data_IF_915278715122
#
_entry.id   IF_915278715122
#
_cell.length_a   1.000
_cell.length_b   1.000
_cell.length_c   1.000
_cell.angle_alpha   90.00
_cell.angle_beta   90.00
_cell.angle_gamma   90.00
#
_symmetry.space_group_name_H-M   'P 1'
#
loop_
_entity.id
_entity.type
_entity.pdbx_description
1 polymer ?
#
# COMPACT_ATOMS: atom_id res chain seq x y z
N UNK A 1 21.92 2.66 11.99
CA UNK A 1 20.94 4.01 12.28
C UNK A 1 20.36 4.31 10.82
N UNK A 2 19.56 4.66 10.41
CA UNK A 2 18.60 5.46 8.86
C UNK A 2 18.06 6.95 9.36
N UNK A 3 18.71 7.94 8.43
CA UNK A 3 18.50 9.41 8.86
C UNK A 3 16.88 9.70 8.05
N UNK A 4 16.32 10.52 8.00
CA UNK A 4 15.06 11.31 7.46
C UNK A 4 15.17 11.03 5.91
N UNK A 5 16.34 11.26 5.64
CA UNK A 5 16.75 11.14 3.82
C UNK A 5 16.19 9.62 3.58
N UNK A 6 17.45 8.60 4.38
CA UNK A 6 17.04 7.50 3.61
C UNK A 6 16.00 6.88 3.83
N UNK A 7 14.95 6.88 4.94
CA UNK A 7 13.58 6.92 5.55
C UNK A 7 12.43 7.10 4.38
N UNK A 8 12.67 8.47 4.36
CA UNK A 8 12.28 9.24 3.12
C UNK A 8 12.24 7.99 1.76
N UNK A 9 13.48 7.87 1.06
CA UNK A 9 13.52 7.18 0.02
C UNK A 9 13.22 5.46 0.20
N UNK A 10 13.10 5.01 1.18
CA UNK A 10 12.60 3.39 1.79
C UNK A 10 11.16 3.70 1.70
N UNK A 11 10.53 4.58 1.85
CA UNK A 11 9.06 4.41 2.05
C UNK A 11 8.14 3.84 1.03
N UNK A 12 8.41 4.10 -0.04
CA UNK A 12 7.67 3.54 -0.87
C UNK A 12 7.73 1.93 -0.79
N UNK A 13 9.05 1.15 -0.89
CA UNK A 13 9.29 -0.37 -0.67
C UNK A 13 8.47 -0.60 0.65
N UNK A 14 8.69 0.11 1.66
CA UNK A 14 8.08 0.11 2.91
C UNK A 14 6.36 -0.11 2.34
N UNK A 15 5.68 0.53 1.78
CA UNK A 15 4.34 0.44 1.92
C UNK A 15 3.47 -0.65 1.10
N UNK A 16 4.69 -0.80 -0.19
CA UNK A 16 4.57 -2.19 -1.36
C UNK A 16 5.13 -3.18 -0.62
N UNK A 17 5.36 -3.27 0.35
CA UNK A 17 6.17 -4.69 1.16
C UNK A 17 7.13 -5.40 0.61
N UNK A 18 7.91 -4.76 0.40
CA UNK A 18 9.11 -5.28 -1.01
C UNK A 18 10.10 -5.26 -0.34
N UNK A 19 10.31 -4.38 1.41
CA UNK A 19 11.45 -4.60 1.67
C UNK A 19 12.12 -6.03 2.54
N UNK A 20 13.01 -6.39 3.00
CA UNK A 20 13.83 -7.05 3.64
C UNK A 20 13.46 -7.09 5.57
N UNK A 21 13.42 -7.69 6.16
CA UNK A 21 12.99 -7.64 7.59
C UNK A 21 14.15 -6.57 8.17
N UNK A 22 14.79 -6.88 7.89
CA UNK A 22 16.14 -6.14 8.57
C UNK A 22 15.78 -5.24 8.62
N UNK A 23 15.97 -4.21 6.91
CA UNK A 23 15.65 -3.20 6.63
C UNK A 23 14.28 -2.61 6.71
N UNK A 24 13.49 -3.19 6.86
CA UNK A 24 11.89 -2.92 7.50
C UNK A 24 12.27 -2.25 9.04
N UNK A 25 12.65 -3.72 10.10
CA UNK A 25 12.69 -2.65 11.49
C UNK A 25 13.66 -1.48 11.63
N UNK A 26 14.78 -1.67 11.01
CA UNK A 26 15.80 -0.38 11.35
C UNK A 26 14.95 0.69 10.76
N UNK A 27 13.74 0.53 10.07
CA UNK A 27 13.01 1.65 9.37
C UNK A 27 12.00 2.36 10.41
N UNK A 28 11.45 1.27 11.00
CA UNK A 28 10.19 1.05 12.14
C UNK A 28 11.29 2.04 13.16
N UNK A 29 12.04 1.24 13.36
CA UNK A 29 13.27 2.50 14.53
C UNK A 29 12.94 3.55 14.51
N UNK A 30 13.93 4.35 13.52
CA UNK A 30 13.69 5.58 13.08
C UNK A 30 12.36 6.32 13.21
N UNK A 31 11.38 5.77 12.07
CA UNK A 31 9.95 6.37 12.43
C UNK A 31 9.15 6.37 13.76
N UNK A 32 10.01 5.87 14.74
CA UNK A 32 9.37 5.76 16.20
C UNK A 32 9.92 6.64 17.02
N UNK A 33 11.65 7.49 16.93
CA UNK A 33 12.06 8.41 17.05
C UNK A 33 12.14 9.49 16.22
N UNK A 34 11.13 9.67 15.49
CA UNK A 34 11.46 11.13 14.33
C UNK A 34 9.82 11.20 13.73
N UNK A 35 9.38 12.34 14.99
CA UNK A 35 8.07 12.85 14.74
C UNK A 35 7.63 13.61 13.08
N UNK A 36 8.94 14.16 12.56
CA UNK A 36 8.46 14.59 10.97
C UNK A 36 8.75 13.60 10.08
N UNK A 37 9.15 12.60 9.90
CA UNK A 37 9.01 11.56 9.08
C UNK A 37 7.51 10.72 9.22
N UNK A 38 7.08 10.28 10.50
CA UNK A 38 5.24 9.82 10.95
C UNK A 38 4.58 11.24 10.21
N UNK A 39 5.20 12.38 10.31
CA UNK A 39 3.86 13.36 9.33
C UNK A 39 3.78 13.29 8.22
N UNK A 40 5.53 13.37 7.49
CA UNK A 40 5.48 12.68 6.03
C UNK A 40 5.49 11.50 5.31
N UNK A 41 5.06 10.77 6.35
CA UNK A 41 4.67 8.84 6.30
C UNK A 41 3.13 8.86 5.72
N UNK A 42 2.41 9.89 7.19
CA UNK A 42 0.77 10.21 6.87
C UNK A 42 0.70 10.92 5.64
N UNK A 43 1.37 12.10 5.05
CA UNK A 43 0.92 12.35 4.21
C UNK A 43 1.13 11.96 2.78
N UNK A 44 2.32 11.17 2.96
CA UNK A 44 2.68 10.64 1.63
C UNK A 44 1.28 9.39 1.34
N UNK A 45 1.36 8.43 2.34
CA UNK A 45 -0.05 7.35 2.01
C UNK A 45 -0.99 7.99 1.59
N UNK A 46 -1.13 8.93 1.20
CA UNK A 46 -2.61 9.66 0.63
C UNK A 46 -2.53 10.19 -0.57
N UNK A 47 -1.38 9.91 -0.71
CA UNK A 47 -0.66 10.83 -2.28
C UNK A 47 -1.28 9.19 -3.47
N UNK A 48 -0.90 7.91 -2.74
CA UNK A 48 -1.60 6.42 -3.96
C UNK A 48 -2.93 6.90 -3.98
N UNK A 49 -3.24 7.04 -2.55
CA UNK A 49 -4.93 6.96 -2.62
C UNK A 49 -5.52 7.58 -3.58
N UNK A 50 -5.50 9.28 -3.71
CA UNK A 50 -5.41 10.18 -4.52
C UNK A 50 -5.27 9.81 -5.98
N UNK A 51 -4.34 9.44 -6.47
CA UNK A 51 -3.75 8.74 -7.76
C UNK A 51 -4.75 7.59 -7.96
N UNK A 52 -5.02 6.65 -7.23
CA UNK A 52 -5.69 5.21 -7.35
C UNK A 52 -7.28 6.16 -7.61
N UNK A 53 -7.53 7.25 -6.99
CA UNK A 53 -9.32 7.42 -6.96
C UNK A 53 -9.23 8.56 -8.63
N UNK A 54 -8.21 8.52 -9.17
CA UNK A 54 -8.01 10.10 -10.38
C UNK A 54 -7.66 8.72 -11.52
N UNK A 55 -7.14 7.93 -11.25
CA UNK A 55 -6.62 6.93 -11.99
C UNK A 55 -7.81 5.63 -12.12
N UNK A 56 -9.05 5.62 -11.45
CA UNK A 56 -9.80 4.39 -11.04
C UNK A 56 -10.87 5.04 -12.22
N UNK A 57 -10.07 3.72 -13.36
CA UNK A 57 -10.79 3.32 -14.21
C UNK A 57 -12.07 2.64 -13.62
N UNK A 58 -13.67 3.19 -14.06
CA UNK A 58 -14.91 2.62 -13.37
C UNK A 58 -14.66 1.43 -14.04
N UNK A 59 -14.33 0.00 -13.49
CA UNK A 59 -14.00 -1.26 -14.13
C UNK A 59 -15.48 -1.30 -15.07
N UNK A 60 -15.57 -1.60 -16.28
CA UNK A 60 -16.69 -1.84 -17.18
C UNK A 60 -17.51 -2.98 -16.61
N UNK A 61 -18.73 -2.69 -16.72
CA UNK A 61 -19.70 -3.59 -16.13
C UNK A 61 -19.81 -4.66 -16.92
N UNK A 62 -19.12 -5.19 -17.58
CA UNK A 62 -19.04 -6.45 -18.51
C UNK A 62 -18.08 -7.47 -17.68
N UNK A 63 -16.97 -7.10 -17.18
CA UNK A 63 -15.61 -7.52 -16.42
C UNK A 63 -16.47 -7.61 -15.12
N UNK A 64 -17.14 -6.80 -14.22
CA UNK A 64 -17.64 -6.64 -12.84
C UNK A 64 -18.96 -7.85 -12.63
N UNK A 65 -19.86 -8.12 -13.79
CA UNK A 65 -20.74 -9.42 -13.90
C UNK A 65 -20.08 -10.60 -14.10
N UNK A 66 -19.41 -10.60 -15.30
CA UNK A 66 -17.96 -12.01 -15.48
C UNK A 66 -17.77 -12.18 -13.96
N UNK A 67 -16.97 -11.30 -13.33
CA UNK A 67 -16.30 -11.68 -12.21
C UNK A 67 -16.86 -12.28 -11.12
N UNK A 68 -18.37 -11.40 -10.97
CA UNK A 68 -19.61 -11.94 -10.00
C UNK A 68 -19.65 -13.22 -9.94
N UNK A 69 -20.15 -13.54 -11.45
CA UNK A 69 -20.62 -14.92 -11.95
C UNK A 69 -19.76 -15.73 -11.20
N UNK A 70 -18.75 -15.92 -11.66
CA UNK A 70 -17.39 -16.50 -11.31
C UNK A 70 -17.18 -16.68 -9.65
N UNK A 71 -17.45 -15.80 -9.32
CA UNK A 71 -17.19 -15.95 -7.30
C UNK A 71 -17.90 -16.66 -7.15
N UNK A 72 -19.65 -16.52 -7.34
CA UNK A 72 -20.27 -16.80 -7.29
C UNK A 72 -20.54 -18.65 -7.38
N UNK A 73 -19.98 -18.79 -8.03
CA UNK A 73 -20.00 -20.33 -8.40
C UNK A 73 -18.93 -20.90 -7.99
N UNK A 74 -18.25 -20.60 -7.83
CA UNK A 74 -17.01 -20.61 -6.91
C UNK A 74 -17.25 -21.20 -5.05
N UNK A 75 -17.65 -19.78 -4.57
CA UNK A 75 -18.61 -20.11 -3.31
C UNK A 75 -19.13 -21.17 -3.32
N UNK A 76 -20.15 -21.54 -3.99
CA UNK A 76 -21.10 -22.40 -3.86
C UNK A 76 -20.45 -23.74 -4.43
N UNK A 77 -19.78 -23.89 -5.03
CA UNK A 77 -18.81 -25.58 -4.89
C UNK A 77 -18.22 -25.55 -3.93
N UNK A 78 -18.12 -24.60 -2.83
CA UNK A 78 -17.18 -25.12 -1.47
C UNK A 78 -18.02 -25.30 -0.49
N UNK A 79 -19.21 -25.58 -0.48
CA UNK A 79 -20.18 -25.45 0.82
C UNK A 79 -20.68 -27.26 0.03
#
# INVERSE_FOLDING_TARGET
MYNCKDSINLLLQFLDGEMSPEDTQHLREHLRGCSPCVDFLRTYRATPGLCKKALAAKMPKEVSDKLTEFLRSKIKSAS
#
